data_IF_960633365582
#
_entry.id   IF_960633365582
#
_cell.length_a   1.000
_cell.length_b   1.000
_cell.length_c   1.000
_cell.angle_alpha   90.00
_cell.angle_beta   90.00
_cell.angle_gamma   90.00
#
_symmetry.space_group_name_H-M   'P 1'
#
loop_
_entity.id
_entity.type
_entity.pdbx_description
1 polymer ?
#
# COMPACT_ATOMS: atom_id res chain seq x y z
N UNK A 1 71.78 -1.29 12.42
CA UNK A 1 71.09 -2.14 12.51
C UNK A 1 69.74 -1.60 11.83
N UNK A 2 69.11 -2.10 10.61
CA UNK A 2 68.20 -1.36 9.60
C UNK A 2 66.81 -2.16 10.25
N UNK A 3 65.89 -2.05 10.39
CA UNK A 3 64.70 -3.01 10.72
C UNK A 3 63.94 -3.02 9.77
N UNK A 4 64.05 -4.43 8.70
CA UNK A 4 62.99 -4.48 7.29
C UNK A 4 61.40 -4.25 8.08
N UNK A 5 60.37 -3.26 7.70
CA UNK A 5 59.24 -3.64 7.69
C UNK A 5 59.08 -4.65 6.29
N UNK A 6 58.49 -5.39 6.51
CA UNK A 6 57.85 -6.91 5.11
C UNK A 6 56.36 -6.24 5.21
N UNK A 7 55.87 -5.75 4.38
CA UNK A 7 54.77 -5.00 3.81
C UNK A 7 53.96 -6.11 3.31
N UNK A 8 53.52 -6.82 4.11
CA UNK A 8 52.48 -8.36 3.65
C UNK A 8 51.22 -7.78 2.95
N UNK A 9 51.10 -7.56 1.28
CA UNK A 9 50.22 -7.49 0.74
C UNK A 9 49.67 -8.28 0.49
N UNK A 10 48.11 -8.28 1.01
CA UNK A 10 46.95 -9.58 0.76
C UNK A 10 46.70 -9.08 -0.48
N UNK A 11 46.81 -9.67 -1.65
CA UNK A 11 46.23 -9.90 -3.38
C UNK A 11 44.91 -10.54 -2.54
N UNK A 12 43.84 -9.63 -2.90
CA UNK A 12 42.42 -10.60 -2.77
C UNK A 12 42.10 -10.96 -3.95
N UNK A 13 42.57 -11.97 -4.21
CA UNK A 13 42.02 -12.42 -5.76
C UNK A 13 40.57 -12.67 -6.08
N UNK A 14 39.85 -11.21 -6.54
CA UNK A 14 38.30 -11.72 -6.54
C UNK A 14 38.00 -11.96 -7.76
N UNK A 15 37.95 -13.81 -7.91
CA UNK A 15 37.72 -14.10 -8.76
C UNK A 15 35.93 -14.35 -9.03
N UNK A 16 36.58 -13.21 -10.16
CA UNK A 16 35.84 -12.64 -11.31
C UNK A 16 35.87 -13.86 -12.66
N UNK A 17 35.25 -14.79 -12.42
CA UNK A 17 35.26 -15.62 -13.42
C UNK A 17 34.75 -14.95 -15.14
N UNK A 18 35.58 -14.12 -15.19
CA UNK A 18 35.75 -13.19 -17.04
C UNK A 18 35.31 -14.13 -17.86
N UNK A 19 35.21 -15.09 -17.99
CA UNK A 19 34.99 -15.70 -18.98
C UNK A 19 34.03 -16.62 -19.59
N UNK A 20 32.76 -16.37 -18.37
CA UNK A 20 32.04 -17.19 -18.85
C UNK A 20 30.70 -16.36 -19.19
N UNK A 21 30.12 -15.76 -20.76
CA UNK A 21 29.34 -15.17 -20.87
C UNK A 21 27.88 -15.64 -20.73
N UNK A 22 27.27 -14.85 -19.44
CA UNK A 22 26.19 -15.72 -18.44
C UNK A 22 24.99 -15.20 -19.72
N UNK A 23 25.17 -14.97 -20.96
CA UNK A 23 24.44 -14.73 -22.12
C UNK A 23 24.77 -15.51 -23.35
N UNK A 24 24.16 -16.90 -23.45
CA UNK A 24 24.03 -17.77 -24.52
C UNK A 24 22.57 -17.16 -25.23
N UNK A 25 22.59 -16.54 -26.31
CA UNK A 25 21.82 -16.33 -27.18
C UNK A 25 21.84 -17.47 -28.32
N UNK A 26 21.74 -18.68 -27.53
CA UNK A 26 21.48 -19.91 -28.75
C UNK A 26 20.52 -20.63 -27.56
N UNK A 27 20.87 -20.33 -26.08
CA UNK A 27 20.09 -21.05 -25.22
C UNK A 27 18.57 -20.76 -25.46
N UNK A 28 18.08 -21.88 -25.94
CA UNK A 28 16.15 -21.89 -25.67
C UNK A 28 16.15 -22.21 -24.76
N UNK A 29 15.33 -21.65 -23.93
CA UNK A 29 14.89 -22.02 -22.40
C UNK A 29 14.27 -22.78 -22.60
N UNK A 30 14.11 -24.09 -22.48
CA UNK A 30 13.01 -25.09 -22.76
C UNK A 30 11.46 -24.52 -21.33
N UNK A 31 10.60 -24.49 -21.58
CA UNK A 31 9.34 -23.92 -21.34
C UNK A 31 9.52 -24.74 -19.91
N UNK A 32 9.84 -24.59 -18.59
CA UNK A 32 10.04 -25.20 -17.29
C UNK A 32 8.23 -25.83 -16.95
N UNK A 33 7.50 -25.03 -17.65
CA UNK A 33 6.40 -25.88 -16.94
C UNK A 33 5.39 -26.85 -18.38
N UNK A 34 6.43 -27.28 -19.50
CA UNK A 34 6.12 -28.00 -20.88
C UNK A 34 6.07 -27.13 -21.94
N UNK A 35 5.98 -28.12 -22.80
CA UNK A 35 5.54 -27.88 -23.94
C UNK A 35 4.14 -27.45 -24.22
N UNK A 36 3.60 -26.15 -24.76
CA UNK A 36 2.18 -26.01 -24.44
C UNK A 36 1.38 -25.15 -23.25
N UNK A 37 1.81 -25.06 -22.71
CA UNK A 37 1.71 -24.33 -21.19
C UNK A 37 1.15 -22.91 -21.31
N UNK A 38 0.28 -22.00 -21.70
CA UNK A 38 0.30 -21.11 -21.57
C UNK A 38 -0.91 -20.89 -21.05
N UNK A 39 -0.26 -19.30 -19.99
CA UNK A 39 -1.32 -18.63 -19.36
C UNK A 39 -2.56 -18.63 -19.73
N UNK A 40 -3.78 -18.53 -19.30
CA UNK A 40 -5.51 -18.33 -19.88
C UNK A 40 -5.44 -17.11 -20.18
N UNK A 41 -6.04 -16.81 -21.81
CA UNK A 41 -6.18 -15.39 -22.17
C UNK A 41 -6.90 -14.63 -20.95
N UNK A 42 -6.47 -13.49 -20.62
CA UNK A 42 -6.86 -12.46 -19.68
C UNK A 42 -6.60 -12.89 -18.46
N UNK A 43 -5.51 -13.67 -18.23
CA UNK A 43 -4.99 -14.52 -16.96
C UNK A 43 -4.01 -12.74 -16.53
N UNK A 44 -4.32 -12.18 -15.18
CA UNK A 44 -3.34 -11.78 -14.96
C UNK A 44 -2.77 -11.85 -13.50
N UNK A 45 -1.43 -11.49 -13.83
CA UNK A 45 -0.54 -11.56 -12.45
C UNK A 45 -0.28 -10.58 -11.78
N UNK A 46 -1.43 -9.88 -11.46
CA UNK A 46 -1.30 -8.76 -11.16
C UNK A 46 -1.47 -9.11 -9.19
N UNK A 47 -0.77 -9.12 -8.04
CA UNK A 47 -0.81 -9.49 -6.88
C UNK A 47 -1.51 -8.38 -5.98
N UNK A 48 -1.50 -7.25 -6.86
CA UNK A 48 -2.18 -5.83 -5.92
C UNK A 48 -2.99 -5.27 -7.09
N UNK A 49 -3.57 -4.45 -6.36
CA UNK A 49 -4.19 -2.92 -7.49
C UNK A 49 -4.18 -2.02 -6.24
N UNK A 50 -4.09 -0.91 -7.26
CA UNK A 50 -4.01 0.71 -6.76
C UNK A 50 -5.38 1.19 -7.32
N UNK A 51 -5.58 1.43 -5.97
CA UNK A 51 -7.18 2.13 -5.94
C UNK A 51 -6.85 3.76 -5.52
N UNK A 52 -7.34 4.79 -5.99
CA UNK A 52 -7.67 6.35 -5.41
C UNK A 52 -8.83 6.43 -4.96
N UNK A 53 -8.83 6.35 -3.25
CA UNK A 53 -9.62 6.73 -2.44
C UNK A 53 -9.92 8.40 -2.16
N UNK A 54 -10.86 8.85 -2.49
CA UNK A 54 -11.46 10.04 -1.76
C UNK A 54 -12.27 9.91 -0.79
N UNK A 55 -11.91 10.69 0.48
CA UNK A 55 -13.11 10.68 1.78
C UNK A 55 -13.36 11.96 1.96
N UNK A 56 -14.70 12.43 1.76
CA UNK A 56 -15.16 13.34 2.48
C UNK A 56 -15.85 13.48 3.70
N UNK A 57 -15.27 14.59 4.53
CA UNK A 57 -15.51 14.60 5.72
C UNK A 57 -16.36 15.58 6.23
N UNK A 58 -17.42 15.28 7.18
CA UNK A 58 -18.75 16.26 6.96
C UNK A 58 -17.74 17.63 8.60
N UNK A 59 -17.87 19.13 7.81
CA UNK A 59 -17.29 19.74 9.16
C UNK A 59 -18.44 20.24 9.64
N UNK A 60 -17.45 20.27 10.89
CA UNK A 60 -18.89 20.04 12.39
C UNK A 60 -18.33 22.00 13.15
N UNK A 61 -16.99 22.42 12.09
CA UNK A 61 -16.55 23.31 13.43
C UNK A 61 -16.26 25.03 12.45
N UNK A 62 -17.13 24.97 11.26
CA UNK A 62 -16.94 26.24 10.73
C UNK A 62 -15.65 26.70 9.61
N UNK A 63 -14.93 25.25 9.27
CA UNK A 63 -13.91 25.30 8.41
C UNK A 63 -12.15 26.25 9.28
N UNK A 64 -12.88 26.19 10.45
CA UNK A 64 -11.72 26.49 11.95
C UNK A 64 -10.16 25.32 11.52
N UNK A 65 -10.55 24.09 11.66
CA UNK A 65 -9.76 23.10 12.22
C UNK A 65 -9.33 21.79 10.82
N UNK A 66 -8.78 20.85 11.38
CA UNK A 66 -8.54 20.04 10.34
C UNK A 66 -9.27 18.67 11.02
N UNK A 67 -9.64 17.77 9.91
CA UNK A 67 -10.05 16.29 10.26
C UNK A 67 -8.90 15.42 10.16
N UNK A 68 -7.88 14.21 10.65
CA UNK A 68 -6.68 13.52 10.78
C UNK A 68 -8.09 12.22 9.64
N UNK A 69 -7.51 11.76 8.77
CA UNK A 69 -8.69 10.20 7.90
C UNK A 69 -7.37 9.38 7.95
N UNK A 70 -7.38 8.33 8.22
CA UNK A 70 -6.79 6.96 8.27
C UNK A 70 -7.17 6.16 7.52
N UNK A 71 -6.41 5.14 6.39
CA UNK A 71 -7.46 4.58 5.70
C UNK A 71 -6.82 2.93 6.07
N UNK A 72 -7.38 1.84 6.33
CA UNK A 72 -6.61 1.03 6.96
C UNK A 72 -7.44 -0.32 6.25
N UNK A 73 -6.67 -1.13 6.32
CA UNK A 73 -7.13 -2.86 5.69
C UNK A 73 -7.97 -3.41 6.75
N UNK A 74 -8.08 -3.53 7.82
CA UNK A 74 -8.52 -4.37 9.13
C UNK A 74 -9.17 -3.32 10.36
N UNK A 75 -10.58 -3.18 11.20
CA UNK A 75 -10.84 -2.61 11.82
C UNK A 75 -9.54 -2.07 12.76
N UNK A 76 -9.07 -0.54 13.10
CA UNK A 76 -8.03 -0.40 14.30
C UNK A 76 -8.80 -0.57 15.02
N UNK A 77 -10.02 -0.05 15.79
CA UNK A 77 -10.76 0.04 16.94
C UNK A 77 -10.64 -2.26 17.85
N UNK A 78 -10.63 -3.00 16.71
CA UNK A 78 -10.55 -4.56 17.46
C UNK A 78 -8.98 -5.23 16.82
N UNK A 79 -8.55 -4.63 15.77
CA UNK A 79 -6.85 -5.36 15.95
C UNK A 79 -5.88 -3.70 15.93
N UNK A 80 -5.11 -3.81 17.26
CA UNK A 80 -4.19 -3.33 17.31
C UNK A 80 -3.08 -3.09 16.50
N UNK A 81 -2.99 -4.03 15.50
CA UNK A 81 -1.94 -4.26 14.49
C UNK A 81 -2.15 -4.18 13.01
N UNK A 82 -3.39 -3.75 13.21
CA UNK A 82 -4.17 -3.15 11.83
C UNK A 82 -3.30 -2.18 11.13
N UNK A 83 -3.08 -2.47 9.36
CA UNK A 83 -1.75 -1.77 8.71
C UNK A 83 -2.41 -0.38 8.20
N UNK A 84 -2.07 0.75 8.85
CA UNK A 84 -2.62 1.84 7.86
C UNK A 84 -1.66 1.99 6.18
N UNK A 85 -2.95 1.78 5.33
CA UNK A 85 -2.63 2.34 3.77
C UNK A 85 -2.69 3.44 3.63
N UNK A 86 -2.72 4.89 4.08
CA UNK A 86 -2.75 6.00 3.59
C UNK A 86 -3.31 7.12 4.87
N UNK A 87 -2.06 8.44 5.30
CA UNK A 87 -2.90 9.00 6.00
C UNK A 87 -2.87 10.73 5.54
N UNK A 88 -3.74 10.95 5.85
CA UNK A 88 -4.18 12.51 4.82
C UNK A 88 -5.25 13.33 5.76
N UNK A 89 -5.33 14.82 5.79
CA UNK A 89 -5.67 16.02 6.29
C UNK A 89 -6.86 16.31 5.93
N UNK A 90 -8.29 16.46 6.03
CA UNK A 90 -9.26 16.58 5.17
C UNK A 90 -9.58 18.29 6.24
N UNK A 91 -9.63 19.53 5.46
CA UNK A 91 -9.64 20.61 6.03
C UNK A 91 -10.44 21.96 4.91
N UNK A 92 -10.24 23.13 5.19
CA UNK A 92 -11.45 23.97 3.98
C UNK A 92 -10.30 24.04 2.64
N UNK A 93 -9.26 23.93 2.75
CA UNK A 93 -8.03 24.41 1.93
C UNK A 93 -8.51 22.75 0.59
N UNK A 94 -8.53 21.78 1.00
CA UNK A 94 -9.09 21.09 0.09
C UNK A 94 -10.54 20.18 0.34
N UNK A 95 -11.56 21.48 1.11
CA UNK A 95 -12.85 21.56 0.95
C UNK A 95 -13.22 20.03 1.26
N UNK A 96 -12.80 19.89 2.71
CA UNK A 96 -12.71 19.00 3.22
C UNK A 96 -12.92 17.38 2.69
N UNK A 97 -12.26 17.14 1.49
CA UNK A 97 -11.51 15.67 0.93
C UNK A 97 -10.52 15.46 0.75
N UNK A 98 -10.46 14.39 1.52
CA UNK A 98 -9.08 13.53 1.75
C UNK A 98 -8.45 12.60 0.68
N UNK A 99 -7.90 13.14 -0.28
CA UNK A 99 -7.46 11.89 -1.56
C UNK A 99 -6.47 11.06 -0.96
N UNK A 100 -6.14 9.73 -1.58
CA UNK A 100 -5.08 8.80 -1.42
C UNK A 100 -5.23 7.67 -2.43
N UNK A 101 -3.91 7.44 -2.78
CA UNK A 101 -3.96 6.05 -3.37
C UNK A 101 -3.34 5.67 -2.91
N UNK A 102 -4.46 4.25 -2.75
CA UNK A 102 -4.17 3.13 -1.82
C UNK A 102 -3.55 1.39 -2.90
N UNK A 103 -2.68 0.88 -1.83
CA UNK A 103 -2.60 -0.26 -3.21
C UNK A 103 -3.09 -1.87 -1.85
N UNK A 104 -3.91 -1.87 -2.83
CA UNK A 104 -5.00 -3.38 -1.97
C UNK A 104 -4.61 -4.79 -2.89
N UNK A 105 -5.21 -6.16 -2.07
CA UNK A 105 -4.76 -7.18 -2.52
C UNK A 105 -6.24 -8.11 -3.53
N UNK A 106 -6.29 -8.01 -4.69
CA UNK A 106 -7.56 -7.56 -5.21
C UNK A 106 -8.82 -8.58 -4.59
N UNK A 107 -8.32 -9.47 -3.51
CA UNK A 107 -8.96 -10.11 -2.97
C UNK A 107 -9.71 -9.43 -1.22
N UNK A 108 -9.13 -8.04 -1.04
CA UNK A 108 -10.18 -7.09 -0.65
C UNK A 108 -11.07 -6.68 -0.92
N UNK A 109 -12.13 -6.87 -0.24
CA UNK A 109 -13.48 -6.11 -0.14
C UNK A 109 -14.10 -4.94 0.23
N UNK A 110 -13.52 -3.95 1.28
CA UNK A 110 -13.71 -3.49 2.22
C UNK A 110 -12.19 -3.11 2.64
N UNK A 111 -12.73 -1.18 3.09
CA UNK A 111 -11.71 -1.00 3.51
C UNK A 111 -12.13 -0.02 5.24
N UNK A 112 -11.11 0.05 6.36
CA UNK A 112 -11.78 1.11 7.39
C UNK A 112 -10.97 2.10 6.93
N UNK A 113 -11.90 3.05 7.49
CA UNK A 113 -11.56 5.09 7.17
C UNK A 113 -11.73 5.32 9.12
N UNK A 114 -10.81 5.20 9.74
CA UNK A 114 -10.54 6.41 11.07
C UNK A 114 -10.61 7.24 10.90
N UNK A 115 -11.34 8.44 11.40
CA UNK A 115 -11.34 9.31 11.57
C UNK A 115 -11.25 9.92 12.97
N UNK A 116 -10.16 11.28 13.32
CA UNK A 116 -10.64 11.82 14.29
C UNK A 116 -10.71 13.24 13.84
N UNK A 117 -11.47 13.88 14.81
CA UNK A 117 -11.78 15.09 14.93
C UNK A 117 -10.69 16.18 15.68
N UNK A 118 -10.89 17.80 15.57
CA UNK A 118 -10.22 18.19 15.98
C UNK A 118 -10.24 18.35 17.60
N UNK A 119 -11.00 18.05 18.07
CA UNK A 119 -11.77 17.40 19.56
C UNK A 119 -11.07 16.24 20.02
N UNK A 120 -10.70 15.47 19.29
CA UNK A 120 -10.01 14.32 19.77
C UNK A 120 -10.92 13.08 19.46
N UNK A 121 -12.02 13.41 19.34
CA UNK A 121 -12.82 12.19 18.91
C UNK A 121 -12.81 11.24 17.75
N UNK A 122 -12.76 9.71 17.81
CA UNK A 122 -12.47 8.47 16.88
C UNK A 122 -13.34 8.17 16.71
N UNK A 123 -14.11 8.32 15.24
CA UNK A 123 -15.01 7.63 14.66
C UNK A 123 -14.49 6.47 13.29
N UNK A 124 -14.79 5.53 13.20
CA UNK A 124 -14.35 4.21 12.03
C UNK A 124 -15.55 3.67 11.24
N UNK A 125 -15.30 3.87 10.01
CA UNK A 125 -16.01 3.32 8.92
C UNK A 125 -16.03 2.50 7.95
N UNK A 126 -16.38 1.58 7.77
CA UNK A 126 -16.50 0.12 6.82
C UNK A 126 -17.09 0.71 5.79
N UNK A 127 -16.37 0.88 4.45
CA UNK A 127 -16.50 0.88 3.05
C UNK A 127 -15.94 -0.12 2.23
N UNK A 128 -16.74 -0.97 1.11
CA UNK A 128 -16.80 -1.69 -0.01
C UNK A 128 -16.04 -1.06 -0.77
N UNK A 129 -14.89 -1.96 -1.23
CA UNK A 129 -13.70 -1.51 -2.46
C UNK A 129 -14.69 -1.95 -3.54
N UNK A 130 -15.08 -0.95 -4.65
CA UNK A 130 -15.56 -1.30 -5.70
C UNK A 130 -15.14 -2.05 -6.71
N UNK A 131 -15.26 -3.41 -7.15
CA UNK A 131 -14.69 -3.97 -8.06
C UNK A 131 -14.16 -3.79 -9.55
N UNK A 132 -14.87 -2.67 -10.19
CA UNK A 132 -14.61 -1.90 -11.48
C UNK A 132 -14.43 -0.69 -11.71
N UNK A 133 -14.08 -0.24 -10.54
CA UNK A 133 -13.43 1.33 -10.31
C UNK A 133 -12.16 1.74 -9.69
N UNK A 134 -11.20 1.97 -10.38
CA UNK A 134 -10.35 1.96 -9.44
C UNK A 134 -9.89 4.11 -8.64
N UNK A 135 -11.16 4.58 -8.98
CA UNK A 135 -11.31 5.68 -8.18
C UNK A 135 -13.08 5.87 -7.47
N UNK A 136 -13.05 5.63 -6.14
CA UNK A 136 -14.33 6.04 -5.24
C UNK A 136 -14.12 7.14 -4.50
N UNK A 137 -15.56 7.15 -3.63
CA UNK A 137 -15.30 8.36 -2.69
C UNK A 137 -16.49 8.09 -1.98
N UNK A 138 -16.03 8.38 -0.23
CA UNK A 138 -16.37 7.51 0.83
C UNK A 138 -16.95 8.89 1.22
N UNK A 139 -17.95 8.81 1.86
CA UNK A 139 -18.61 10.21 2.54
C UNK A 139 -19.30 9.48 3.82
N UNK A 140 -18.34 9.89 5.00
CA UNK A 140 -18.25 9.70 6.20
C UNK A 140 -19.56 10.29 6.80
N UNK A 141 -20.23 11.33 6.40
CA UNK A 141 -21.23 11.43 7.23
C UNK A 141 -22.93 10.91 6.26
N UNK A 142 -22.58 9.80 5.54
CA UNK A 142 -23.81 9.14 5.12
C UNK A 142 -23.68 7.98 5.36
N UNK A 143 -22.99 7.17 6.06
CA UNK A 143 -22.44 5.81 6.67
C UNK A 143 -23.02 5.96 8.67
N UNK A 144 -23.38 4.89 9.04
CA UNK A 144 -23.07 4.89 10.71
C UNK A 144 -21.68 4.41 10.92
N UNK A 145 -20.93 4.50 12.03
CA UNK A 145 -19.62 4.67 12.20
C UNK A 145 -19.47 2.86 13.04
N UNK A 146 -18.81 2.52 12.57
CA UNK A 146 -18.98 0.83 12.65
C UNK A 146 -18.51 0.72 14.20
N UNK A 147 -18.09 1.74 15.05
CA UNK A 147 -18.23 2.00 16.18
C UNK A 147 -19.56 2.28 17.49
N UNK A 148 -20.32 2.49 16.54
CA UNK A 148 -21.96 2.62 17.23
C UNK A 148 -22.63 1.18 17.23
N UNK A 149 -22.12 -0.02 16.34
CA UNK A 149 -23.10 -1.09 15.84
C UNK A 149 -22.16 -2.01 17.04
N UNK A 150 -21.87 -1.38 17.89
CA UNK A 150 -21.12 -2.25 19.46
C UNK A 150 -21.78 -1.98 20.30
N UNK A 151 -22.98 -2.67 20.22
CA UNK A 151 -23.77 -3.10 21.34
C UNK A 151 -24.04 -4.36 22.06
#
# INVERSE_FOLDING_TARGET
>A
MPIIAIAMGGILFSCVDSGKDLYDPSYETSNPMGDGFAAPDGFDWSTIKTENVTVEVKDEEGGLYSYLVEIYTEDPLTNENASVLATRTANKENNFKATAAITLLPTQKGIYIKQTDPRGRVEVYLFDVPEDNDNFTCKLYYQESAAQNRV
#
